data_IF_022528207084
#
_entry.id   IF_022528207084
#
_cell.length_a   1.000
_cell.length_b   1.000
_cell.length_c   1.000
_cell.angle_alpha   90.00
_cell.angle_beta   90.00
_cell.angle_gamma   90.00
#
_symmetry.space_group_name_H-M   'P 1'
#
loop_
_entity.id
_entity.type
_entity.pdbx_description
1 polymer ?
#
# COMPACT_ATOMS: atom_id res chain seq x y z
N UNK A 1 20.16 -19.50 -8.37
CA UNK A 1 19.73 -19.20 -7.04
C UNK A 1 18.57 -18.44 -6.45
N UNK A 2 18.68 -17.47 -6.67
CA UNK A 2 16.81 -17.00 -6.43
C UNK A 2 15.69 -17.27 -7.14
N UNK A 3 15.66 -17.77 -8.52
CA UNK A 3 14.72 -18.13 -9.26
C UNK A 3 13.80 -19.53 -8.70
N UNK A 4 14.03 -20.60 -7.33
CA UNK A 4 13.67 -21.51 -6.83
C UNK A 4 12.63 -20.79 -6.39
N UNK A 5 13.21 -20.41 -5.04
CA UNK A 5 12.35 -19.73 -3.99
C UNK A 5 11.27 -18.72 -3.88
N UNK A 6 11.41 -18.07 -5.29
CA UNK A 6 10.38 -17.03 -5.51
C UNK A 6 9.02 -16.56 -6.18
N UNK A 7 8.80 -17.82 -6.63
CA UNK A 7 7.95 -18.05 -7.36
C UNK A 7 6.40 -18.30 -6.88
N UNK A 8 6.10 -18.38 -5.18
CA UNK A 8 5.50 -18.79 -4.42
C UNK A 8 5.63 -18.26 -3.43
N UNK A 9 4.15 -17.76 -2.55
CA UNK A 9 4.03 -17.72 -1.14
C UNK A 9 4.19 -18.34 -0.14
N UNK A 10 4.34 -19.51 -0.59
CA UNK A 10 4.12 -20.96 0.68
C UNK A 10 5.70 -21.19 1.01
N UNK A 11 6.82 -20.92 -0.42
CA UNK A 11 8.14 -21.17 -0.30
C UNK A 11 9.10 -20.20 0.57
N UNK A 12 9.52 -21.14 1.69
CA UNK A 12 10.93 -20.50 2.17
C UNK A 12 12.24 -20.58 1.69
N UNK A 13 13.10 -19.59 1.69
CA UNK A 13 14.64 -19.48 1.00
C UNK A 13 15.11 -20.13 1.80
N UNK A 14 16.35 -20.64 1.56
CA UNK A 14 17.17 -21.39 2.44
C UNK A 14 17.88 -20.52 3.65
N UNK A 15 17.52 -18.79 3.37
CA UNK A 15 17.86 -17.89 4.34
C UNK A 15 16.54 -17.63 5.60
N UNK A 16 15.53 -18.44 5.06
CA UNK A 16 14.14 -18.49 6.46
C UNK A 16 13.30 -17.43 5.61
N UNK A 17 13.58 -16.66 4.11
CA UNK A 17 12.81 -15.16 4.14
C UNK A 17 11.86 -16.03 2.67
N UNK A 18 10.41 -15.27 2.74
CA UNK A 18 9.48 -15.34 1.34
C UNK A 18 9.31 -14.36 0.80
N UNK A 19 10.13 -14.62 -0.14
CA UNK A 19 10.63 -13.61 -1.28
C UNK A 19 9.57 -12.84 -1.69
N UNK A 20 8.09 -13.15 -1.83
CA UNK A 20 6.45 -12.99 -2.96
C UNK A 20 6.07 -12.01 -1.86
N UNK A 21 6.39 -12.04 -0.12
CA UNK A 21 5.80 -10.70 0.46
C UNK A 21 6.92 -9.60 0.59
N UNK A 22 8.21 -9.83 0.23
CA UNK A 22 8.71 -9.14 0.05
C UNK A 22 8.57 -8.31 -0.73
N UNK A 23 8.64 -8.78 -2.22
CA UNK A 23 8.05 -7.97 -3.63
C UNK A 23 6.55 -7.37 -3.43
N UNK A 24 5.69 -7.96 -2.69
CA UNK A 24 4.74 -7.32 -1.91
C UNK A 24 4.78 -5.92 -1.35
N UNK A 25 5.81 -5.86 -0.35
CA UNK A 25 5.87 -4.54 0.43
C UNK A 25 6.84 -3.84 -0.91
N UNK A 26 7.64 -3.85 -1.85
CA UNK A 26 8.22 -3.18 -2.54
C UNK A 26 7.23 -2.46 -3.47
N UNK A 27 6.03 -2.97 -3.58
CA UNK A 27 5.02 -2.44 -4.42
C UNK A 27 4.17 -1.52 -4.01
N UNK A 28 4.13 -1.68 -2.35
CA UNK A 28 3.88 -0.55 -1.39
C UNK A 28 5.01 0.71 -1.31
N UNK A 29 6.09 0.78 -1.35
CA UNK A 29 6.59 1.64 -1.54
C UNK A 29 6.70 2.47 -2.83
N UNK A 30 6.57 2.18 -4.14
CA UNK A 30 6.41 2.22 -5.28
C UNK A 30 5.32 3.37 -5.31
N UNK A 31 4.17 3.07 -4.39
CA UNK A 31 3.13 4.17 -4.20
C UNK A 31 3.75 5.52 -3.92
N UNK A 32 2.64 6.53 -3.99
CA UNK A 32 2.71 7.55 -3.45
C UNK A 32 2.59 8.13 -1.87
N UNK A 33 3.26 8.90 -1.56
CA UNK A 33 3.67 8.88 0.12
C UNK A 33 2.12 9.07 0.38
N UNK A 34 2.31 8.69 1.88
CA UNK A 34 0.99 9.13 2.43
C UNK A 34 1.27 8.96 4.01
N UNK A 35 1.07 10.14 5.06
CA UNK A 35 1.45 10.34 6.49
C UNK A 35 0.32 10.41 7.42
N UNK A 36 0.40 9.71 8.26
CA UNK A 36 -0.25 9.90 9.56
C UNK A 36 -0.02 10.29 10.53
N UNK A 37 -0.52 11.57 11.52
CA UNK A 37 -0.31 11.96 12.60
C UNK A 37 -1.70 12.16 13.39
N UNK A 38 -1.16 11.67 14.58
CA UNK A 38 -2.47 11.80 16.06
C UNK A 38 -1.83 12.43 16.82
N UNK A 39 -2.95 13.52 17.34
CA UNK A 39 -3.25 14.35 18.80
C UNK A 39 -3.73 13.29 19.70
N UNK A 40 -3.95 13.75 21.04
CA UNK A 40 -4.72 12.87 21.85
C UNK A 40 -6.20 13.04 21.71
N UNK A 41 -6.72 13.93 20.71
CA UNK A 41 -7.80 14.17 20.42
C UNK A 41 -8.51 13.57 18.93
N UNK A 42 -7.44 13.91 17.91
CA UNK A 42 -7.99 13.56 16.73
C UNK A 42 -6.73 12.88 16.05
N UNK A 43 -6.82 12.48 14.69
CA UNK A 43 -6.22 11.44 13.67
C UNK A 43 -6.61 12.02 12.31
N UNK A 44 -5.46 12.49 11.58
CA UNK A 44 -5.01 12.97 10.40
C UNK A 44 -4.72 11.93 9.60
N UNK A 45 -4.90 11.70 8.27
CA UNK A 45 -4.30 11.05 7.03
C UNK A 45 -4.41 12.09 6.07
N UNK A 46 -2.98 12.47 5.61
CA UNK A 46 -2.36 12.83 4.25
C UNK A 46 -2.12 12.21 3.31
N UNK A 47 -2.31 12.37 2.16
CA UNK A 47 -1.88 11.84 1.00
C UNK A 47 -1.30 12.11 -0.23
N UNK A 48 -0.26 11.78 -0.57
CA UNK A 48 0.30 12.80 -2.09
C UNK A 48 -0.61 11.76 -2.80
N UNK A 49 -1.44 12.37 -3.83
CA UNK A 49 -2.30 11.98 -4.84
C UNK A 49 -0.93 11.81 -6.54
N UNK A 50 -0.81 11.04 -6.77
CA UNK A 50 -0.10 11.18 -8.55
C UNK A 50 -1.03 11.24 -9.36
N UNK A 51 -1.26 11.83 -10.49
CA UNK A 51 -1.77 11.90 -11.79
C UNK A 51 -0.96 11.46 -12.92
N UNK A 52 -1.62 10.42 -13.85
CA UNK A 52 -1.09 10.10 -15.10
C UNK A 52 -0.56 10.77 -16.18
N UNK A 53 -1.08 11.64 -16.22
CA UNK A 53 -0.75 13.50 -16.99
C UNK A 53 -1.63 14.47 -16.56
N UNK A 54 -1.44 15.28 -17.47
CA UNK A 54 -2.15 17.00 -16.97
C UNK A 54 -3.47 16.86 -17.15
N UNK A 55 -4.09 16.33 -18.27
CA UNK A 55 -5.74 15.65 -18.61
C UNK A 55 -6.18 14.20 -17.35
N UNK A 56 -5.37 13.89 -16.51
CA UNK A 56 -6.01 12.98 -15.65
C UNK A 56 -6.31 12.50 -14.53
N UNK A 57 -7.55 12.59 -13.93
CA UNK A 57 -8.07 13.10 -12.48
C UNK A 57 -6.96 12.03 -11.77
N UNK A 58 -6.68 12.75 -10.83
CA UNK A 58 -5.66 12.21 -9.70
C UNK A 58 -6.27 11.03 -8.86
N UNK A 59 -5.92 10.11 -8.44
CA UNK A 59 -6.15 8.65 -7.81
C UNK A 59 -6.55 8.79 -6.48
N UNK A 60 -7.67 8.23 -6.19
CA UNK A 60 -8.74 8.53 -4.68
C UNK A 60 -7.08 7.44 -3.97
N UNK A 61 -7.05 8.69 -2.93
CA UNK A 61 -5.93 7.64 -1.62
C UNK A 61 -6.47 7.61 -0.36
N UNK A 62 -7.45 8.31 0.37
CA UNK A 62 -7.93 7.96 1.17
C UNK A 62 -9.57 7.50 1.09
N UNK A 63 -9.71 6.50 2.00
CA UNK A 63 -11.19 5.79 2.19
C UNK A 63 -11.93 5.98 3.42
N UNK A 64 -12.82 6.74 3.17
CA UNK A 64 -13.72 6.68 4.30
C UNK A 64 -14.43 5.08 4.59
N UNK A 65 -14.32 4.57 5.68
CA UNK A 65 -14.40 2.93 6.25
C UNK A 65 -15.90 3.55 7.05
N UNK A 66 -15.45 3.90 7.94
CA UNK A 66 -16.94 4.57 8.70
C UNK A 66 -16.72 6.24 9.23
N UNK A 67 -18.02 6.51 9.67
CA UNK A 67 -17.91 7.86 10.66
C UNK A 67 -16.34 8.60 11.46
N UNK A 68 -16.18 7.51 12.29
CA UNK A 68 -14.93 7.17 12.73
C UNK A 68 -13.44 6.96 12.44
N UNK A 69 -13.95 6.37 11.13
CA UNK A 69 -12.39 6.03 10.62
C UNK A 69 -12.30 5.56 9.40
N UNK A 70 -10.77 6.01 8.79
CA UNK A 70 -10.65 6.37 7.34
C UNK A 70 -8.96 5.64 7.56
N UNK A 71 -8.97 5.60 5.80
CA UNK A 71 -7.74 4.78 5.65
C UNK A 71 -6.67 4.95 4.66
N UNK A 72 -5.67 5.50 4.23
CA UNK A 72 -4.60 5.94 3.39
C UNK A 72 -4.21 4.88 2.56
N UNK A 73 -4.03 4.66 1.14
CA UNK A 73 -3.79 3.76 0.61
C UNK A 73 -1.78 4.21 0.31
N UNK A 74 -1.06 3.45 -0.21
CA UNK A 74 -0.22 2.81 -0.64
C UNK A 74 0.23 1.58 -1.79
N UNK A 75 0.52 1.73 -2.84
CA UNK A 75 0.84 0.59 -3.59
C UNK A 75 -0.58 0.20 -4.64
N UNK A 76 -0.77 -0.95 -4.80
CA UNK A 76 -1.98 -1.27 -5.47
C UNK A 76 -3.05 -0.84 -4.87
N UNK A 77 -3.82 0.11 -5.68
CA UNK A 77 -5.36 0.67 -5.71
C UNK A 77 -6.46 -0.48 -5.98
N UNK A 78 -5.78 -1.94 -6.49
CA UNK A 78 -6.93 -3.03 -6.60
C UNK A 78 -7.36 -3.72 -5.48
N UNK A 79 -5.97 -3.87 -5.01
CA UNK A 79 -6.11 -4.59 -3.53
C UNK A 79 -6.54 -3.66 -2.14
N UNK A 80 -6.54 -2.34 -2.38
CA UNK A 80 -7.10 -1.80 -1.66
C UNK A 80 -8.16 -1.50 -1.09
N UNK A 81 -9.12 -2.17 -2.54
CA UNK A 81 -10.33 -1.71 -2.94
C UNK A 81 -11.13 -3.15 -2.13
N UNK A 82 -10.42 -4.17 -2.06
CA UNK A 82 -11.12 -5.69 -1.57
C UNK A 82 -10.74 -5.56 0.07
N UNK A 83 -10.01 -4.91 0.39
CA UNK A 83 -9.46 -4.26 2.08
C UNK A 83 -10.52 -3.78 2.65
N UNK A 84 -11.13 -2.78 2.04
CA UNK A 84 -12.47 -1.67 2.46
C UNK A 84 -13.62 -2.25 2.86
#
# INVERSE_FOLDING_TARGET
>A
FRNQYDNDISTWSPQGRIHQIEYALEAVKQGSAAVGLRSNTHAILLALKRSSGELASYQKKLIRIDDHLGVAIAGLTSDARVLR
#
